data_IF_692885238003
#
_entry.id   IF_692885238003
#
_cell.length_a   1.000
_cell.length_b   1.000
_cell.length_c   1.000
_cell.angle_alpha   90.00
_cell.angle_beta   90.00
_cell.angle_gamma   90.00
#
_symmetry.space_group_name_H-M   'P 1'
#
loop_
_entity.id
_entity.type
_entity.pdbx_description
1 polymer ?
#
# COMPACT_ATOMS: atom_id res chain seq x y z
N UNK A 1 70.29 2.53 -58.09
CA UNK A 1 70.23 1.32 -58.72
C UNK A 1 69.03 0.55 -58.35
N UNK A 2 68.20 0.07 -58.72
CA UNK A 2 67.67 -1.24 -59.35
C UNK A 2 66.67 -1.55 -58.10
N UNK A 3 65.38 -1.60 -58.34
CA UNK A 3 64.53 -2.49 -57.95
C UNK A 3 64.90 -3.90 -57.97
N UNK A 4 63.97 -5.03 -57.34
CA UNK A 4 62.71 -5.50 -58.34
C UNK A 4 61.72 -5.86 -57.71
N UNK A 5 60.21 -5.46 -58.01
CA UNK A 5 59.24 -5.99 -57.65
C UNK A 5 59.08 -7.62 -57.30
N UNK A 6 58.14 -7.79 -56.21
CA UNK A 6 57.44 -9.24 -55.81
C UNK A 6 55.51 -9.34 -55.78
N UNK A 7 55.43 -9.22 -56.79
CA UNK A 7 53.55 -9.66 -56.50
C UNK A 7 53.51 -10.47 -55.50
N UNK A 8 52.34 -10.60 -54.27
CA UNK A 8 52.34 -11.61 -53.33
C UNK A 8 50.82 -11.57 -53.56
N UNK A 9 49.66 -12.28 -54.16
CA UNK A 9 48.56 -12.53 -54.38
C UNK A 9 47.78 -12.98 -52.89
N UNK A 10 46.75 -11.87 -51.95
CA UNK A 10 46.07 -12.47 -50.91
C UNK A 10 45.13 -13.26 -51.32
N UNK A 11 44.77 -14.24 -51.72
CA UNK A 11 43.42 -15.17 -51.63
C UNK A 11 42.67 -14.62 -50.44
N UNK A 12 41.53 -13.46 -50.37
CA UNK A 12 40.80 -13.64 -49.31
C UNK A 12 39.62 -14.45 -49.55
N UNK A 13 39.52 -15.42 -48.65
CA UNK A 13 38.64 -16.84 -48.15
C UNK A 13 37.31 -15.78 -47.48
N UNK A 14 36.67 -15.23 -48.32
CA UNK A 14 34.84 -15.29 -47.68
C UNK A 14 34.34 -16.71 -46.93
N UNK A 15 35.06 -16.67 -45.73
CA UNK A 15 34.04 -17.15 -44.58
C UNK A 15 32.49 -16.85 -44.78
N UNK A 16 31.53 -17.21 -45.42
CA UNK A 16 30.16 -17.26 -45.62
C UNK A 16 29.49 -17.88 -44.38
N UNK A 17 29.43 -17.07 -43.20
CA UNK A 17 29.14 -17.90 -41.79
C UNK A 17 27.65 -17.98 -41.82
N UNK A 18 27.38 -19.26 -42.30
CA UNK A 18 25.93 -19.57 -42.23
C UNK A 18 25.29 -19.57 -41.06
N UNK A 19 24.63 -18.67 -41.53
CA UNK A 19 23.33 -18.58 -39.86
C UNK A 19 22.27 -19.75 -39.87
N UNK A 20 22.85 -20.42 -39.19
CA UNK A 20 21.50 -21.50 -39.02
C UNK A 20 20.71 -20.86 -38.01
N UNK A 21 19.70 -20.63 -38.86
CA UNK A 21 18.22 -20.20 -37.81
C UNK A 21 18.05 -21.28 -37.26
N UNK A 22 18.17 -21.50 -36.25
CA UNK A 22 17.52 -22.15 -35.12
C UNK A 22 16.08 -21.85 -35.49
N UNK A 23 15.22 -23.28 -35.69
CA UNK A 23 13.63 -23.07 -35.82
C UNK A 23 13.53 -23.96 -34.79
N UNK A 24 12.87 -23.26 -33.81
CA UNK A 24 12.16 -23.41 -32.46
C UNK A 24 11.07 -24.56 -32.95
N UNK A 25 11.66 -26.22 -32.27
CA UNK A 25 11.14 -27.27 -32.46
C UNK A 25 9.84 -26.77 -31.62
N UNK A 26 9.06 -27.43 -32.67
CA UNK A 26 7.20 -27.13 -31.99
C UNK A 26 6.91 -27.92 -30.92
N UNK A 27 7.53 -29.31 -30.34
CA UNK A 27 7.54 -29.93 -29.48
C UNK A 27 8.20 -29.09 -28.06
N UNK A 28 9.25 -28.10 -28.35
CA UNK A 28 10.18 -27.44 -26.97
C UNK A 28 9.09 -26.17 -26.70
N UNK A 29 8.24 -25.37 -27.86
CA UNK A 29 7.72 -24.35 -27.21
C UNK A 29 6.30 -24.88 -26.82
N UNK A 30 5.65 -26.09 -26.70
CA UNK A 30 4.68 -26.93 -26.53
C UNK A 30 4.89 -26.84 -25.04
N UNK A 31 5.91 -27.73 -24.52
CA UNK A 31 6.71 -28.46 -23.31
C UNK A 31 6.79 -27.01 -22.55
N UNK A 32 7.19 -25.60 -23.01
CA UNK A 32 7.60 -24.40 -22.48
C UNK A 32 5.98 -23.86 -22.38
N UNK A 33 5.06 -24.22 -22.85
CA UNK A 33 3.69 -23.83 -22.38
C UNK A 33 3.04 -24.86 -21.24
N UNK A 34 2.98 -25.83 -21.60
CA UNK A 34 3.17 -26.58 -20.12
C UNK A 34 3.81 -26.32 -18.79
N UNK A 35 4.96 -25.80 -19.15
CA UNK A 35 5.30 -25.70 -17.82
C UNK A 35 5.14 -24.25 -17.53
N UNK A 36 4.72 -23.11 -18.17
CA UNK A 36 4.22 -22.05 -17.65
C UNK A 36 3.26 -22.26 -17.30
N UNK A 37 1.95 -22.46 -17.65
CA UNK A 37 0.70 -23.42 -17.20
C UNK A 37 1.17 -24.36 -15.94
N UNK A 38 1.63 -25.18 -15.77
CA UNK A 38 2.17 -25.56 -14.06
C UNK A 38 2.59 -25.38 -13.47
N UNK A 39 3.31 -23.85 -13.51
CA UNK A 39 3.91 -22.96 -12.71
C UNK A 39 2.42 -22.02 -12.46
N UNK A 40 1.98 -22.54 -11.16
CA UNK A 40 1.14 -22.03 -11.07
C UNK A 40 1.31 -20.35 -10.28
N UNK A 41 0.53 -19.23 -10.79
CA UNK A 41 1.16 -18.09 -10.79
C UNK A 41 1.50 -17.40 -9.35
N UNK A 42 2.68 -16.80 -9.33
CA UNK A 42 2.58 -17.06 -7.73
C UNK A 42 1.54 -15.92 -6.92
N UNK A 43 0.49 -16.40 -6.17
CA UNK A 43 -0.43 -16.09 -5.08
C UNK A 43 -0.36 -14.72 -5.15
N UNK A 44 -0.80 -13.65 -6.57
CA UNK A 44 -0.95 -12.57 -5.60
C UNK A 44 -1.38 -12.42 -4.36
N UNK A 45 -0.41 -12.14 -3.29
CA UNK A 45 -0.40 -12.21 -2.07
C UNK A 45 -1.70 -10.75 -1.77
N UNK A 46 -2.82 -10.97 -2.66
CA UNK A 46 -3.86 -9.67 -1.96
C UNK A 46 -3.96 -9.31 -0.95
N UNK A 47 -3.18 -8.21 -0.52
CA UNK A 47 -3.34 -8.31 1.17
C UNK A 47 -4.77 -8.45 1.38
N UNK A 48 -4.72 -9.20 1.99
CA UNK A 48 -6.03 -9.50 2.56
C UNK A 48 -6.76 -8.51 3.60
N UNK A 49 -7.52 -7.50 3.21
CA UNK A 49 -8.52 -6.59 4.11
C UNK A 49 -9.08 -7.41 5.00
N UNK A 50 -8.35 -7.29 6.10
CA UNK A 50 -9.12 -7.95 7.33
C UNK A 50 -10.34 -6.62 7.11
N UNK A 51 -11.20 -7.58 7.32
CA UNK A 51 -12.32 -6.80 7.26
C UNK A 51 -12.47 -5.79 8.72
N UNK A 52 -12.85 -4.31 8.13
CA UNK A 52 -12.51 -3.33 9.28
C UNK A 52 -13.80 -3.72 10.16
N UNK A 53 -13.32 -3.43 11.61
CA UNK A 53 -14.48 -3.56 12.41
C UNK A 53 -15.44 -3.04 12.48
N UNK A 54 -16.91 -3.22 12.60
CA UNK A 54 -17.88 -2.49 12.55
C UNK A 54 -18.25 -0.98 13.38
N UNK A 55 -18.56 -0.15 12.89
CA UNK A 55 -18.52 1.57 13.84
C UNK A 55 -19.53 0.92 14.98
N UNK A 56 -18.59 1.41 16.25
CA UNK A 56 -19.72 1.56 17.41
C UNK A 56 -21.45 2.25 17.03
N UNK A 57 -22.32 1.81 17.77
CA UNK A 57 -23.63 2.32 18.06
C UNK A 57 -23.67 3.26 19.16
N UNK A 58 -23.74 4.53 18.37
CA UNK A 58 -23.46 5.52 19.78
C UNK A 58 -24.82 6.30 20.41
N UNK A 59 -25.68 5.78 21.11
CA UNK A 59 -26.96 6.28 22.13
C UNK A 59 -26.83 7.66 22.30
N UNK A 60 -27.92 8.43 22.62
CA UNK A 60 -28.11 9.59 23.18
C UNK A 60 -27.87 9.66 24.60
N UNK A 61 -28.03 8.22 25.30
CA UNK A 61 -28.11 7.85 26.48
C UNK A 61 -26.20 7.27 26.89
N UNK A 62 -25.48 6.82 25.57
CA UNK A 62 -24.49 7.06 25.75
C UNK A 62 -22.95 7.82 26.33
N UNK A 63 -22.77 7.23 27.71
CA UNK A 63 -21.50 8.29 28.72
C UNK A 63 -20.85 7.36 29.06
N UNK A 64 -19.40 7.64 28.61
CA UNK A 64 -18.23 6.57 28.26
C UNK A 64 -17.53 7.74 29.36
N UNK A 65 -16.16 7.63 30.29
CA UNK A 65 -14.72 7.90 30.33
C UNK A 65 -13.74 7.32 29.67
N UNK A 66 -13.18 7.87 29.20
CA UNK A 66 -11.94 7.89 28.78
C UNK A 66 -10.70 8.27 28.75
N UNK A 67 -9.65 7.53 29.77
CA UNK A 67 -8.41 7.76 30.01
C UNK A 67 -7.05 8.18 29.22
N UNK A 68 -7.39 7.07 28.30
CA UNK A 68 -6.19 6.60 27.01
C UNK A 68 -7.20 6.39 25.22
N UNK A 69 -6.33 7.38 24.27
CA UNK A 69 -6.67 6.83 23.33
C UNK A 69 -6.42 6.22 21.99
N UNK A 70 -6.22 5.38 21.55
CA UNK A 70 -5.79 4.58 20.63
C UNK A 70 -5.76 4.38 19.37
N UNK A 71 -4.83 4.85 18.40
CA UNK A 71 -5.36 4.96 17.24
C UNK A 71 -5.02 3.93 16.36
N UNK A 72 -5.54 3.39 15.44
CA UNK A 72 -5.47 1.88 14.39
C UNK A 72 -5.24 2.76 12.85
N UNK A 73 -4.76 2.22 12.35
CA UNK A 73 -4.42 2.91 10.56
C UNK A 73 -3.86 4.68 10.21
N UNK A 74 -3.61 5.14 11.24
CA UNK A 74 -2.80 6.25 11.23
C UNK A 74 -1.27 6.12 11.02
N UNK A 75 -1.30 6.35 9.40
CA UNK A 75 0.09 6.19 8.54
C UNK A 75 0.38 7.63 7.97
N UNK A 76 -0.14 8.97 8.12
CA UNK A 76 0.60 9.86 7.41
C UNK A 76 0.70 11.05 8.96
N UNK A 77 -0.49 10.68 10.05
CA UNK A 77 0.29 11.61 11.12
C UNK A 77 0.64 10.81 12.36
N UNK A 78 1.19 10.91 13.19
CA UNK A 78 2.05 10.49 14.30
C UNK A 78 0.99 10.23 15.45
N UNK A 79 1.05 9.04 16.16
CA UNK A 79 0.59 9.08 17.52
C UNK A 79 0.55 10.02 18.31
N UNK A 80 1.27 10.87 18.24
CA UNK A 80 1.55 11.72 19.45
C UNK A 80 1.14 13.34 19.08
N UNK A 81 0.66 13.44 17.63
CA UNK A 81 -0.14 14.57 17.13
C UNK A 81 -1.75 14.50 17.05
N UNK A 82 -2.13 12.85 16.71
CA UNK A 82 -3.42 12.70 17.02
C UNK A 82 -3.85 12.84 18.72
N UNK A 83 -2.71 12.23 19.58
CA UNK A 83 -3.42 12.53 21.20
C UNK A 83 -3.33 13.66 21.48
N UNK A 84 -2.23 14.91 20.71
CA UNK A 84 -2.96 16.73 21.10
C UNK A 84 -4.20 16.53 20.25
N UNK A 85 -4.54 16.23 19.35
CA UNK A 85 -5.41 16.77 19.11
C UNK A 85 -6.73 16.02 19.59
N UNK A 86 -6.66 15.17 20.45
CA UNK A 86 -7.80 14.45 21.46
C UNK A 86 -7.67 14.78 22.90
N UNK A 87 -6.77 15.25 23.24
CA UNK A 87 -6.34 15.76 25.01
C UNK A 87 -7.67 16.47 25.34
N UNK A 88 -8.33 17.28 24.98
CA UNK A 88 -9.47 17.84 25.78
C UNK A 88 -10.58 16.88 25.83
N UNK A 89 -10.39 15.95 25.11
CA UNK A 89 -11.77 15.07 25.23
C UNK A 89 -11.29 13.82 25.90
N UNK A 90 -10.10 13.73 26.85
CA UNK A 90 -9.20 12.42 27.99
C UNK A 90 -9.77 12.92 29.12
N UNK A 91 -9.90 11.89 29.80
CA UNK A 91 -10.44 11.76 31.47
C UNK A 91 -12.14 12.70 31.57
N UNK A 92 -12.59 12.77 30.70
CA UNK A 92 -13.93 13.37 31.03
C UNK A 92 -14.85 12.56 30.47
N UNK A 93 -16.25 12.65 31.50
CA UNK A 93 -17.28 11.71 30.44
C UNK A 93 -17.84 12.39 29.45
N UNK A 94 -17.46 11.38 28.29
CA UNK A 94 -18.00 12.26 26.73
C UNK A 94 -19.36 11.58 26.39
N UNK A 95 -20.20 12.26 26.30
CA UNK A 95 -21.68 12.18 25.32
C UNK A 95 -21.37 11.78 24.01
N UNK A 96 -22.76 11.40 23.80
CA UNK A 96 -22.92 10.73 21.86
C UNK A 96 -21.85 12.18 21.26
N UNK A 97 -22.64 12.94 21.80
CA UNK A 97 -22.48 14.29 20.87
C UNK A 97 -20.63 14.12 20.95
N UNK A 98 -20.04 14.21 21.75
CA UNK A 98 -18.38 14.53 22.26
C UNK A 98 -17.67 13.64 21.27
N UNK A 99 -18.14 11.98 21.44
CA UNK A 99 -17.92 10.96 20.71
C UNK A 99 -18.09 11.40 18.93
N UNK A 100 -18.58 12.49 18.69
CA UNK A 100 -18.63 12.71 17.11
C UNK A 100 -17.78 13.81 17.05
N UNK A 101 -17.66 14.81 18.20
CA UNK A 101 -16.84 15.70 17.87
C UNK A 101 -15.11 15.39 17.99
N UNK A 102 -15.17 14.51 18.72
CA UNK A 102 -14.03 13.82 18.57
C UNK A 102 -13.59 13.02 17.44
N UNK A 103 -14.30 12.20 16.85
CA UNK A 103 -13.97 11.71 15.57
C UNK A 103 -13.88 13.02 14.24
N UNK A 104 -14.55 14.38 14.52
CA UNK A 104 -14.62 15.42 13.95
C UNK A 104 -13.47 16.11 13.56
N UNK A 105 -13.10 16.19 15.02
CA UNK A 105 -11.44 16.71 15.12
C UNK A 105 -10.20 16.12 14.55
N UNK A 106 -10.24 14.69 14.81
CA UNK A 106 -9.27 13.63 14.07
C UNK A 106 -9.29 14.32 12.71
N UNK A 107 -10.76 13.69 12.00
CA UNK A 107 -10.71 14.55 10.65
C UNK A 107 -10.38 15.32 10.16
N UNK A 108 -10.45 16.42 10.76
CA UNK A 108 -9.92 17.93 10.70
C UNK A 108 -8.52 18.12 10.99
N UNK A 109 -7.41 17.34 11.70
CA UNK A 109 -6.13 17.25 11.72
C UNK A 109 -5.82 16.67 10.60
N UNK A 110 -6.29 15.73 9.93
CA UNK A 110 -6.27 15.19 8.87
C UNK A 110 -5.94 15.92 7.78
N UNK A 111 -7.45 16.95 7.56
CA UNK A 111 -7.62 17.61 6.24
C UNK A 111 -6.80 19.26 6.56
N UNK A 112 -6.19 19.07 7.59
CA UNK A 112 -5.11 20.71 7.86
C UNK A 112 -4.00 20.00 7.02
N UNK A 113 -3.81 18.86 7.32
CA UNK A 113 -2.57 17.97 6.81
C UNK A 113 -2.54 17.89 5.29
N UNK A 114 -3.85 18.42 4.33
CA UNK A 114 -3.83 17.91 3.07
C UNK A 114 -4.69 16.59 3.22
N UNK A 115 -4.66 15.50 3.18
CA UNK A 115 -5.11 14.51 3.46
C UNK A 115 -7.14 14.32 3.93
N UNK A 116 -7.34 13.36 3.01
CA UNK A 116 -8.78 12.83 3.30
C UNK A 116 -9.04 11.48 4.15
N UNK A 117 -9.19 11.82 5.27
CA UNK A 117 -9.82 10.41 6.08
C UNK A 117 -11.52 9.90 6.35
N UNK A 118 -11.51 8.92 6.92
CA UNK A 118 -12.85 8.44 7.87
C UNK A 118 -12.42 8.00 9.17
N UNK A 119 -12.55 9.20 10.18
CA UNK A 119 -12.26 8.35 11.71
C UNK A 119 -13.67 7.81 12.19
N UNK A 120 -13.81 6.76 13.06
CA UNK A 120 -14.68 6.25 13.53
C UNK A 120 -14.42 5.72 14.66
N UNK A 121 -15.18 5.25 15.37
CA UNK A 121 -15.12 4.28 16.94
C UNK A 121 -15.74 2.83 16.56
N UNK A 122 -14.51 2.16 16.89
CA UNK A 122 -14.82 0.33 16.22
C UNK A 122 -15.74 0.58 17.50
N UNK A 123 -16.70 -1.10 17.15
CA UNK A 123 -17.26 -1.52 18.43
C UNK A 123 -16.64 -2.05 19.30
N UNK A 124 -16.38 -1.50 20.35
CA UNK A 124 -15.33 -2.35 21.32
C UNK A 124 -15.70 -2.04 22.84
N UNK A 125 -15.23 -3.08 23.65
CA UNK A 125 -15.65 -2.83 24.76
C UNK A 125 -14.94 -1.36 26.21
N UNK A 126 -15.66 -0.46 26.29
CA UNK A 126 -14.89 1.08 27.11
C UNK A 126 -15.08 0.45 28.39
N UNK A 127 -15.05 -0.83 29.11
CA UNK A 127 -14.84 -0.62 30.73
C UNK A 127 -13.17 -0.11 31.07
N UNK A 128 -12.42 -0.37 30.13
CA UNK A 128 -11.07 -0.30 30.39
C UNK A 128 -10.52 0.66 30.28
N UNK A 129 -11.42 1.91 29.96
CA UNK A 129 -11.25 3.53 30.28
C UNK A 129 -10.09 3.80 29.10
N UNK A 130 -9.95 2.77 28.07
CA UNK A 130 -9.53 3.10 26.67
C UNK A 130 -10.09 2.72 25.62
N UNK A 131 -9.82 3.62 24.56
CA UNK A 131 -10.62 3.84 23.64
C UNK A 131 -9.92 4.23 22.49
N UNK A 132 -10.04 3.10 21.34
CA UNK A 132 -9.53 2.75 19.85
C UNK A 132 -10.15 3.67 19.25
N UNK A 133 -9.64 4.49 18.09
CA UNK A 133 -10.21 5.48 17.23
C UNK A 133 -9.56 4.41 15.74
N UNK A 134 -10.62 4.28 14.76
CA UNK A 134 -10.11 4.05 13.59
C UNK A 134 -10.13 5.09 12.89
N UNK A 135 -8.76 5.16 11.67
CA UNK A 135 -8.48 6.18 10.93
C UNK A 135 -8.75 4.93 9.62
N UNK A 136 -9.20 5.54 8.56
CA UNK A 136 -9.03 5.38 7.18
C UNK A 136 -8.60 6.08 6.06
N UNK A 137 -7.08 6.07 5.46
CA UNK A 137 -6.67 6.76 4.95
C UNK A 137 -6.77 6.78 3.47
N UNK A 138 -7.28 7.75 2.79
CA UNK A 138 -8.14 7.89 1.69
C UNK A 138 -6.40 8.21 0.96
N UNK A 139 -6.34 7.65 0.11
CA UNK A 139 -5.06 8.36 -1.19
C UNK A 139 -5.92 9.65 -1.71
N UNK A 140 -5.83 10.87 -2.22
CA UNK A 140 -6.80 11.95 -2.43
C UNK A 140 -6.52 11.68 -3.67
N UNK A 141 -7.50 11.79 -4.75
CA UNK A 141 -7.71 11.21 -6.21
C UNK A 141 -6.66 12.12 -7.22
N UNK A 142 -5.88 12.95 -6.36
CA UNK A 142 -4.93 13.92 -7.38
C UNK A 142 -3.28 14.61 -6.74
N UNK A 143 -3.04 13.28 -6.08
CA UNK A 143 -1.30 13.73 -5.77
C UNK A 143 -0.89 12.73 -6.39
N UNK A 144 0.11 13.24 -7.65
CA UNK A 144 1.05 12.74 -8.19
C UNK A 144 2.15 11.66 -6.80
N UNK A 145 2.11 10.57 -7.48
CA UNK A 145 3.09 10.03 -7.09
C UNK A 145 4.29 10.04 -7.31
N UNK A 146 5.40 10.41 -6.42
CA UNK A 146 6.65 10.42 -6.69
C UNK A 146 7.43 9.94 -7.81
#
# INVERSE_FOLDING_TARGET
>A
MRHPRSLAAALACLSISAWAQYVPDAGALMRQTEQMLRQKPPALSVPRLEPLPPAMVINESTVVTVFRFKFNGNQRLSTEQLQAVVAPFAQKALHAHDLRHLTDAVSEAYRQAGWLVQAYIPRQDLGGGEMAVQVIESIPPNKPTP
#
